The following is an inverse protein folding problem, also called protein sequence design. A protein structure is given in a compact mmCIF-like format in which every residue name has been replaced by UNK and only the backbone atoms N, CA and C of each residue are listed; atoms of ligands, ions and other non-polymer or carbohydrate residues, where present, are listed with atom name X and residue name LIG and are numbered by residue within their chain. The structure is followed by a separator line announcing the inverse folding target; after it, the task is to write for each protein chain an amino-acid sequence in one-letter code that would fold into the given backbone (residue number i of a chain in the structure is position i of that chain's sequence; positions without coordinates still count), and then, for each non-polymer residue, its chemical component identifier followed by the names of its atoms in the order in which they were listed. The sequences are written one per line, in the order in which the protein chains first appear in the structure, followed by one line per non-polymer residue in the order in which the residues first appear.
data_IF_571856314275
#
_entry.id   IF_571856314275
#
_cell.length_a   1.000
_cell.length_b   1.000
_cell.length_c   1.000
_cell.angle_alpha   90.00
_cell.angle_beta   90.00
_cell.angle_gamma   90.00
#
_symmetry.space_group_name_H-M   'P 1'
#
loop_
_entity.id
_entity.type
_entity.pdbx_description
1 polymer ?
#
# COMPACT_ATOMS: atom_id res chain seq x y z
N UNK A 1 -5.82 -22.82 -8.03
CA UNK A 1 -4.32 -23.16 -8.07
C UNK A 1 -3.46 -21.92 -8.88
N UNK A 2 -4.21 -21.07 -9.35
CA UNK A 2 -3.36 -19.74 -10.04
C UNK A 2 -3.09 -19.14 -8.90
N UNK A 3 -4.16 -18.36 -7.84
CA UNK A 3 -3.91 -17.28 -7.08
C UNK A 3 -2.69 -17.78 -5.83
N UNK A 4 -2.97 -19.18 -5.89
CA UNK A 4 -1.90 -20.19 -4.85
C UNK A 4 -0.38 -20.04 -5.23
N UNK A 5 -0.12 -19.81 -6.73
CA UNK A 5 1.10 -19.92 -7.31
C UNK A 5 1.41 -18.33 -7.51
N UNK A 6 0.41 -17.71 -7.96
CA UNK A 6 0.96 -16.42 -7.62
C UNK A 6 1.37 -15.76 -6.51
N UNK A 7 0.45 -16.14 -5.17
CA UNK A 7 0.93 -15.60 -3.61
C UNK A 7 2.42 -16.62 -3.87
N UNK A 8 2.78 -17.68 -3.87
CA UNK A 8 4.05 -18.28 -3.97
C UNK A 8 5.14 -17.62 -4.87
N UNK A 9 4.93 -17.47 -5.41
CA UNK A 9 5.80 -16.86 -6.97
C UNK A 9 6.18 -15.19 -6.22
N UNK A 10 5.19 -14.55 -6.15
CA UNK A 10 4.87 -12.98 -5.28
C UNK A 10 6.27 -13.08 -3.99
N UNK A 11 5.44 -13.98 -3.10
CA UNK A 11 6.55 -14.37 -1.76
C UNK A 11 8.69 -14.99 -2.28
N UNK A 12 8.24 -15.50 -2.96
CA UNK A 12 9.70 -15.92 -3.45
C UNK A 12 10.32 -14.73 -4.10
N UNK A 13 10.15 -13.55 -5.06
CA UNK A 13 10.53 -12.86 -5.52
C UNK A 13 10.52 -11.70 -4.51
N UNK A 14 9.53 -11.44 -3.97
CA UNK A 14 9.97 -10.04 -2.55
C UNK A 14 10.80 -10.72 -1.41
N UNK A 15 11.69 -12.64 -1.07
CA UNK A 15 12.31 -12.56 -0.41
C UNK A 15 13.85 -12.42 -0.73
N UNK A 16 13.58 -12.81 -1.98
CA UNK A 16 14.59 -12.52 -2.99
C UNK A 16 15.15 -10.92 -2.99
N UNK A 17 14.25 -10.28 -3.81
CA UNK A 17 14.46 -8.71 -3.50
C UNK A 17 14.81 -7.65 -1.97
N UNK A 18 14.15 -9.27 -1.13
CA UNK A 18 14.78 -7.87 0.17
C UNK A 18 16.12 -8.57 0.62
N UNK A 19 16.66 -9.67 0.23
CA UNK A 19 17.75 -10.03 0.57
C UNK A 19 18.70 -9.06 -0.26
N UNK A 20 18.33 -8.43 -1.23
CA UNK A 20 19.34 -7.67 -2.06
C UNK A 20 19.13 -5.87 -1.54
N UNK A 21 17.93 -5.87 -1.30
CA UNK A 21 17.92 -4.27 -0.86
C UNK A 21 17.92 -4.22 0.35
N UNK A 22 17.38 -4.74 1.59
CA UNK A 22 18.46 -4.63 2.82
C UNK A 22 19.43 -4.20 3.44
N UNK A 23 20.48 -5.07 2.63
CA UNK A 23 22.30 -4.35 2.83
C UNK A 23 22.08 -3.26 2.04
N UNK A 24 21.66 -2.71 1.28
CA UNK A 24 21.69 -1.45 0.35
C UNK A 24 21.08 -0.30 1.53
N UNK A 25 19.89 -0.53 1.86
CA UNK A 25 19.07 0.24 2.90
C UNK A 25 19.81 0.60 4.31
N UNK A 26 20.24 -0.32 4.40
CA UNK A 26 21.30 -0.16 5.87
C UNK A 26 22.75 0.25 5.72
N UNK A 27 23.33 0.50 4.20
CA UNK A 27 24.44 1.42 3.98
C UNK A 27 24.33 2.44 3.70
N UNK A 28 22.74 2.61 3.24
CA UNK A 28 21.96 4.43 3.24
C UNK A 28 22.01 5.07 4.38
N UNK A 29 22.07 4.20 5.52
CA UNK A 29 21.66 4.89 7.07
C UNK A 29 19.92 5.06 6.82
N UNK A 30 19.34 4.18 6.15
CA UNK A 30 17.46 4.63 6.07
C UNK A 30 17.31 4.14 7.13
N UNK A 31 17.57 3.63 8.34
CA UNK A 31 17.45 3.05 9.67
C UNK A 31 16.50 3.92 10.37
N UNK A 32 15.48 3.81 11.17
CA UNK A 32 15.17 4.45 12.13
C UNK A 32 15.56 5.10 13.37
N UNK A 33 15.85 5.97 14.12
CA UNK A 33 15.95 6.44 15.04
C UNK A 33 15.06 6.45 15.93
N UNK A 34 15.35 5.76 17.21
CA UNK A 34 14.51 5.30 18.62
C UNK A 34 14.83 6.66 19.30
N UNK A 35 13.90 7.32 19.93
CA UNK A 35 13.79 8.34 20.62
C UNK A 35 14.37 7.96 21.96
N UNK A 36 14.82 8.38 22.37
CA UNK A 36 16.04 7.85 23.97
C UNK A 36 14.54 8.02 25.11
N UNK A 37 14.16 8.62 25.02
CA UNK A 37 12.86 8.52 26.20
C UNK A 37 11.97 7.37 25.86
N UNK A 38 12.01 6.68 24.99
CA UNK A 38 10.86 5.34 24.37
C UNK A 38 11.31 4.31 25.51
N UNK A 39 10.55 2.71 25.27
CA UNK A 39 10.90 2.17 26.85
C UNK A 39 11.58 1.18 25.94
N UNK A 40 12.78 0.81 26.84
CA UNK A 40 14.10 0.86 26.52
C UNK A 40 14.23 -1.14 25.26
N UNK A 41 12.89 -2.01 25.72
CA UNK A 41 12.88 -2.80 24.63
C UNK A 41 12.69 -2.51 23.23
N UNK A 42 12.39 -1.22 22.94
CA UNK A 42 12.82 -0.86 21.67
C UNK A 42 14.07 -0.59 20.92
N UNK A 43 14.89 -0.07 21.83
CA UNK A 43 16.75 -0.16 21.55
C UNK A 43 16.98 -1.12 20.80
N UNK A 44 16.37 -2.58 20.50
CA UNK A 44 16.94 -3.47 20.12
C UNK A 44 16.35 -3.44 18.49
N UNK A 45 15.60 -2.63 18.29
CA UNK A 45 14.88 -2.16 16.46
C UNK A 45 15.87 -1.17 16.18
N UNK A 46 16.61 -0.46 16.90
CA UNK A 46 17.18 0.72 16.10
C UNK A 46 18.82 0.39 14.98
N UNK A 47 18.07 0.97 13.87
CA UNK A 47 18.72 0.87 12.94
C UNK A 47 17.79 -0.13 11.84
N UNK A 48 16.40 -0.70 12.21
CA UNK A 48 15.61 -1.12 11.30
C UNK A 48 15.37 -0.65 10.11
N UNK A 49 16.26 -0.64 8.74
CA UNK A 49 15.86 -0.22 7.66
C UNK A 49 14.27 0.27 7.53
N UNK A 50 13.98 1.68 7.22
CA UNK A 50 12.78 1.66 6.79
C UNK A 50 12.62 1.66 4.97
N UNK A 51 11.42 1.54 4.49
CA UNK A 51 11.26 1.71 3.19
C UNK A 51 11.71 0.27 2.66
N UNK A 52 11.24 -0.91 3.71
CA UNK A 52 11.21 -1.95 3.08
C UNK A 52 10.05 -2.71 2.29
N UNK A 53 8.87 -1.75 2.27
CA UNK A 53 7.75 -1.94 1.27
C UNK A 53 8.32 -1.78 -0.08
N UNK A 54 9.35 -1.28 -0.50
CA UNK A 54 9.68 -1.55 -1.82
C UNK A 54 10.31 -3.19 -2.86
N UNK A 55 10.38 -4.11 -1.65
CA UNK A 55 10.60 -5.63 -1.82
C UNK A 55 9.00 -6.01 -2.28
N UNK A 56 8.30 -5.76 -1.63
CA UNK A 56 7.03 -6.09 -1.51
C UNK A 56 5.93 -5.76 -3.05
N UNK A 57 6.31 -4.57 -3.33
CA UNK A 57 6.15 -3.89 -4.54
C UNK A 57 6.63 -4.42 -5.75
N UNK A 58 7.87 -4.71 -5.44
CA UNK A 58 8.74 -5.51 -6.74
C UNK A 58 7.77 -6.49 -6.96
N UNK A 59 7.79 -7.91 -5.74
CA UNK A 59 7.22 -8.93 -5.80
C UNK A 59 5.85 -8.75 -6.51
N UNK A 60 5.12 -8.25 -5.90
CA UNK A 60 4.15 -7.79 -7.07
C UNK A 60 3.62 -7.44 -8.06
N UNK A 61 4.45 -6.31 -8.61
CA UNK A 61 4.50 -6.13 -10.22
C UNK A 61 5.24 -6.87 -10.71
N UNK A 62 6.00 -8.07 -10.58
CA UNK A 62 6.58 -9.66 -11.30
C UNK A 62 5.84 -10.32 -11.51
N UNK A 63 4.80 -10.08 -9.92
CA UNK A 63 3.96 -11.09 -10.57
C UNK A 63 2.85 -10.44 -11.13
N UNK A 64 2.05 -9.74 -11.24
CA UNK A 64 1.36 -9.09 -12.32
C UNK A 64 1.68 -8.86 -13.86
N UNK A 65 2.78 -8.91 -13.91
CA UNK A 65 3.44 -9.32 -15.03
C UNK A 65 4.09 -10.36 -16.08
N UNK A 66 4.11 -11.50 -15.38
CA UNK A 66 4.67 -12.83 -15.50
C UNK A 66 3.09 -13.76 -14.83
N UNK A 67 2.19 -13.57 -14.39
CA UNK A 67 0.93 -14.60 -14.59
C UNK A 67 -0.33 -13.90 -14.43
N UNK A 68 -0.32 -12.72 -14.12
CA UNK A 68 -1.38 -11.34 -14.38
C UNK A 68 -1.51 -11.27 -16.03
N UNK A 69 -0.46 -11.72 -16.70
CA UNK A 69 -0.42 -10.59 -18.73
C UNK A 69 -1.78 -11.63 -18.90
N UNK A 70 -1.94 -12.77 -19.06
CA UNK A 70 -3.20 -13.23 -19.63
C UNK A 70 -4.62 -12.55 -19.33
N UNK A 71 -4.94 -12.13 -17.88
CA UNK A 71 -5.89 -11.03 -17.73
C UNK A 71 -5.98 -10.36 -18.15
N UNK A 72 -4.76 -9.33 -18.50
CA UNK A 72 -4.48 -8.13 -18.79
C UNK A 72 -4.71 -7.82 -20.69
N UNK A 73 -4.12 -9.33 -21.04
CA UNK A 73 -4.20 -9.45 -22.56
C UNK A 73 -6.02 -9.57 -22.68
N UNK A 74 -6.34 -10.01 -22.24
CA UNK A 74 -8.22 -10.51 -22.48
C UNK A 74 -8.74 -9.01 -21.94
N UNK A 75 -8.37 -7.59 -21.31
CA UNK A 75 -8.84 -6.83 -21.20
C UNK A 75 -9.44 -6.57 -19.65
N UNK A 76 -9.19 -7.41 -18.77
CA UNK A 76 -9.24 -7.34 -17.45
C UNK A 76 -7.99 -6.74 -16.89
N UNK A 77 -8.44 -5.44 -16.31
CA UNK A 77 -7.38 -4.23 -15.63
C UNK A 77 -7.48 -4.48 -14.49
N UNK A 78 -8.34 -4.96 -13.65
CA UNK A 78 -9.02 -4.66 -11.95
C UNK A 78 -7.64 -5.16 -11.23
N UNK A 79 -6.73 -5.95 -11.63
CA UNK A 79 -5.37 -6.39 -10.63
C UNK A 79 -4.26 -4.72 -11.10
N UNK A 80 -4.29 -4.58 -12.63
CA UNK A 80 -3.49 -3.02 -12.83
C UNK A 80 -4.08 -2.17 -11.75
N UNK A 81 -5.26 -2.05 -11.90
CA UNK A 81 -6.23 -0.64 -10.97
C UNK A 81 -5.71 -0.71 -9.83
N UNK A 82 -5.48 -2.18 -8.74
CA UNK A 82 -5.33 -1.92 -7.77
C UNK A 82 -3.81 -1.79 -7.45
N UNK A 83 -3.08 -2.74 -8.21
CA UNK A 83 -1.31 -2.51 -8.15
C UNK A 83 -1.24 -0.88 -8.19
N UNK A 84 -2.09 -0.29 -8.85
CA UNK A 84 -1.66 1.37 -9.32
C UNK A 84 -1.81 2.29 -8.18
N UNK A 85 -2.91 1.77 -7.34
CA UNK A 85 -3.43 2.34 -5.94
C UNK A 85 -2.29 2.50 -5.24
N UNK A 86 -2.45 1.03 -4.75
CA UNK A 86 -1.12 0.73 -3.74
C UNK A 86 0.16 1.56 -3.94
N UNK A 87 0.71 1.59 -5.21
CA UNK A 87 1.53 2.69 -5.19
C UNK A 87 1.79 4.11 -5.16
N UNK A 88 0.60 4.56 -5.34
CA UNK A 88 0.32 5.28 -5.17
C UNK A 88 0.60 5.83 -3.62
N UNK A 89 -0.31 5.02 -2.64
CA UNK A 89 0.21 4.89 -1.42
C UNK A 89 1.42 4.50 -0.78
N UNK A 90 2.36 3.98 -2.15
CA UNK A 90 3.67 3.38 -1.31
C UNK A 90 4.18 4.90 -1.80
N UNK A 91 4.05 5.80 -2.69
CA UNK A 91 4.95 6.80 -2.97
C UNK A 91 4.47 7.74 -1.82
N UNK A 92 3.47 7.70 -1.11
CA UNK A 92 2.95 8.80 0.31
C UNK A 92 4.00 8.49 0.67
N UNK A 93 4.11 6.72 1.13
CA UNK A 93 4.65 6.30 2.27
C UNK A 93 6.15 6.59 2.04
N UNK A 94 6.48 6.24 0.58
CA UNK A 94 8.29 6.79 0.42
C UNK A 94 8.72 8.52 0.91
N UNK A 95 7.85 9.26 0.51
CA UNK A 95 7.73 10.41 0.28
C UNK A 95 8.32 10.46 2.57
N UNK A 96 7.03 9.99 3.33
CA UNK A 96 6.83 10.34 4.55
C UNK A 96 8.38 9.39 5.48
N UNK A 97 8.73 9.00 4.68
CA UNK A 97 10.10 8.07 4.98
C UNK A 97 11.20 8.46 4.55
N UNK A 98 11.77 9.24 3.50
CA UNK A 98 12.33 10.03 2.57
C UNK A 98 12.60 11.18 3.31
N UNK A 99 11.55 11.90 3.93
CA UNK A 99 11.45 12.94 4.71
C UNK A 99 12.13 13.03 6.32
N UNK A 100 12.10 11.75 7.05
CA UNK A 100 12.65 11.33 8.16
C UNK A 100 13.85 11.24 7.91
N UNK A 101 14.54 10.22 7.08
CA UNK A 101 16.27 9.99 6.41
C UNK A 101 16.72 11.38 6.55
N UNK A 102 15.96 12.44 5.63
CA UNK A 102 16.93 13.41 5.31
C UNK A 102 17.09 14.23 6.47
N UNK A 103 15.92 14.25 7.57
CA UNK A 103 15.74 15.86 8.88
C UNK A 103 16.96 14.22 9.79
N UNK A 104 16.71 13.11 9.46
CA UNK A 104 17.49 12.39 10.56
C UNK A 104 16.43 12.31 12.11
N UNK A 105 15.35 12.73 12.10
CA UNK A 105 14.06 12.60 12.67
C UNK A 105 13.00 11.71 12.43
N UNK A 106 12.29 11.42 13.43
CA UNK A 106 11.07 10.43 13.21
C UNK A 106 10.21 10.66 12.86
N UNK A 107 10.25 12.61 12.16
CA UNK A 107 8.96 13.02 11.99
C UNK A 107 8.96 12.97 10.58
N UNK A 108 8.15 12.15 9.58
CA UNK A 108 7.91 12.36 7.79
C UNK A 108 7.16 13.48 7.70
N UNK A 109 6.18 13.57 6.65
CA UNK A 109 5.05 14.68 6.54
C UNK A 109 4.38 15.18 7.91
N UNK A 110 3.81 15.91 8.03
CA UNK A 110 2.95 16.28 9.14
C UNK A 110 1.68 15.51 8.57
N UNK A 111 0.80 15.52 9.51
CA UNK A 111 -0.57 14.02 9.85
C UNK A 111 -1.98 14.87 8.85
N UNK A 112 -1.89 16.37 8.59
CA UNK A 112 -2.80 16.95 7.81
C UNK A 112 -2.42 16.63 6.48
N UNK A 113 -1.70 16.94 5.66
CA UNK A 113 -0.93 16.83 4.42
C UNK A 113 -0.91 15.44 3.68
N UNK A 114 -0.44 14.42 4.89
CA UNK A 114 -0.55 13.09 4.74
C UNK A 114 -1.64 12.52 4.63
N UNK A 115 -2.51 12.96 4.86
CA UNK A 115 -4.36 12.47 5.46
C UNK A 115 -4.77 12.88 3.84
N UNK A 116 -4.65 13.82 3.88
CA UNK A 116 -5.40 14.83 2.87
C UNK A 116 -4.58 14.51 1.22
N UNK A 117 -3.58 13.83 1.28
CA UNK A 117 -2.75 13.29 -0.08
C UNK A 117 -3.82 11.99 -0.08
N UNK A 118 -3.50 10.68 1.09
CA UNK A 118 -4.25 9.32 0.94
C UNK A 118 -5.80 9.87 0.55
N UNK A 119 -6.54 10.77 1.33
CA UNK A 119 -7.90 10.69 1.28
C UNK A 119 -8.11 11.39 -0.59
N UNK A 120 -6.99 12.51 -0.84
CA UNK A 120 -7.40 12.42 -2.60
C UNK A 120 -7.18 11.57 -3.34
N UNK A 121 -6.20 10.64 -3.31
CA UNK A 121 -5.79 9.51 -3.93
C UNK A 121 -7.36 8.41 -3.81
N UNK A 122 -7.67 7.97 -2.49
CA UNK A 122 -8.46 7.27 -2.34
C UNK A 122 -10.09 7.57 -3.22
N UNK A 123 -10.28 9.17 -3.26
CA UNK A 123 -11.50 9.60 -3.69
C UNK A 123 -10.96 9.58 -5.08
N UNK A 124 -9.80 9.74 -5.78
CA UNK A 124 -9.92 9.61 -7.12
C UNK A 124 -9.66 8.07 -8.04
N UNK A 125 -9.43 7.12 -7.25
CA UNK A 125 -8.82 5.84 -6.94
C UNK A 125 -10.84 4.96 -7.63
N UNK A 126 -11.72 5.37 -6.14
CA UNK A 126 -13.16 4.98 -6.46
C UNK A 126 -13.82 5.64 -7.21
N UNK A 127 -13.74 6.96 -7.72
CA UNK A 127 -13.98 7.35 -8.70
C UNK A 127 -13.44 6.62 -10.56
N UNK A 128 -12.20 6.48 -10.30
CA UNK A 128 -11.63 5.56 -11.37
C UNK A 128 -12.28 4.69 -11.59
N UNK A 129 -12.52 3.45 -10.88
CA UNK A 129 -12.96 2.30 -10.59
C UNK A 129 -14.67 2.53 -11.23
N UNK A 130 -15.33 3.15 -10.84
CA UNK A 130 -16.66 3.42 -11.37
C UNK A 130 -16.63 3.92 -12.70
N UNK A 131 -15.73 4.64 -12.84
CA UNK A 131 -15.50 5.50 -14.45
C UNK A 131 -15.90 4.36 -15.57
N UNK A 132 -14.31 2.96 -15.30
CA UNK A 132 -14.30 2.03 -15.68
C UNK A 132 -15.29 0.65 -15.65
N UNK A 133 -16.37 0.88 -14.74
CA UNK A 133 -17.68 -0.31 -14.39
C UNK A 133 -16.91 -1.17 -13.37
N UNK A 134 -15.65 -1.13 -13.10
CA UNK A 134 -15.05 -1.98 -12.27
C UNK A 134 -15.93 -2.24 -10.56
N UNK A 135 -16.38 -1.05 -10.18
CA UNK A 135 -16.66 -0.34 -8.69
C UNK A 135 -18.57 -0.16 -8.89
N UNK A 136 -18.95 -1.04 -8.28
CA UNK A 136 -20.70 -0.40 -7.91
C UNK A 136 -21.06 -0.13 -6.26
N UNK A 137 -22.01 0.83 -5.93
CA UNK A 137 -22.32 1.33 -4.91
C UNK A 137 -23.04 0.66 -4.05
N UNK A 138 -22.45 -0.56 -3.81
CA UNK A 138 -23.04 -1.77 -2.96
C UNK A 138 -22.27 -1.96 -1.66
N UNK A 139 -23.11 -2.22 -0.60
CA UNK A 139 -22.73 -2.78 0.48
C UNK A 139 -22.92 -4.17 0.95
N UNK A 140 -22.47 -5.12 0.70
CA UNK A 140 -22.85 -6.24 1.21
C UNK A 140 -22.28 -6.73 2.57
N UNK A 141 -23.56 -6.97 3.02
CA UNK A 141 -23.51 -6.89 5.04
C UNK A 141 -23.61 -8.74 5.07
N UNK A 142 -22.33 -9.51 5.26
CA UNK A 142 -22.47 -11.52 5.12
C UNK A 142 -23.17 -11.52 6.32
N UNK A 143 -23.12 -10.94 7.66
CA UNK A 143 -24.12 -11.38 8.94
C UNK A 143 -25.74 -11.72 8.32
N UNK A 144 -26.03 -10.65 7.40
CA UNK A 144 -27.59 -10.51 7.39
C UNK A 144 -28.33 -11.12 6.09
N UNK A 145 -27.15 -11.32 5.29
CA UNK A 145 -27.32 -11.31 3.89
C UNK A 145 -27.53 -10.26 3.30
N UNK A 146 -27.48 -9.18 3.62
CA UNK A 146 -28.52 -7.83 2.56
C UNK A 146 -27.19 -7.31 1.68
N UNK A 147 -27.44 -6.73 1.01
CA UNK A 147 -27.00 -5.78 0.08
C UNK A 147 -27.88 -4.36 0.05
N UNK A 148 -26.97 -3.60 0.53
CA UNK A 148 -27.33 -2.13 0.85
C UNK A 148 -27.29 -1.06 -0.51
N UNK A 149 -27.48 -0.49 -1.38
CA UNK A 149 -27.21 0.29 -2.25
C UNK A 149 -27.23 1.51 -1.25
N UNK A 150 -26.16 2.17 -1.71
CA UNK A 150 -26.00 3.72 -1.18
C UNK A 150 -25.72 4.30 -2.66
N UNK A 151 -25.77 6.13 -2.04
CA UNK A 151 -25.89 7.10 -3.21
C UNK A 151 -24.48 6.79 -3.59
N UNK A 152 -24.03 7.34 -4.44
CA UNK A 152 -22.78 7.01 -5.23
C UNK A 152 -21.78 7.93 -4.13
N UNK A 153 -22.24 9.31 -3.83
CA UNK A 153 -21.35 10.27 -2.35
C UNK A 153 -21.09 9.60 -1.64
N UNK A 154 -22.31 9.19 -0.70
CA UNK A 154 -22.34 8.32 0.86
C UNK A 154 -21.14 6.80 0.23
N UNK A 155 -21.34 6.21 -0.90
CA UNK A 155 -20.02 4.94 -1.08
C UNK A 155 -18.68 5.90 -1.15
N UNK A 156 -18.81 6.68 -2.30
CA UNK A 156 -17.25 6.89 -1.92
C UNK A 156 -16.73 7.78 -0.82
N UNK A 157 -17.46 8.92 -0.58
CA UNK A 157 -16.65 8.99 1.11
C UNK A 157 -16.52 7.80 2.04
N UNK A 158 -17.60 7.27 2.36
CA UNK A 158 -17.63 5.44 3.05
C UNK A 158 -15.99 5.14 2.24
N UNK A 159 -15.93 4.24 1.57
CA UNK A 159 -14.68 3.70 0.71
C UNK A 159 -13.69 4.61 1.22
N UNK A 160 -13.58 5.81 0.54
CA UNK A 160 -12.18 6.91 0.50
C UNK A 160 -11.73 6.48 2.70
N UNK A 161 -12.76 6.94 3.18
CA UNK A 161 -12.62 6.87 4.61
C UNK A 161 -11.89 5.40 5.12
N UNK A 162 -12.48 4.49 4.75
CA UNK A 162 -12.22 3.22 5.19
C UNK A 162 -10.72 3.00 4.69
N UNK A 163 -10.19 3.10 3.53
CA UNK A 163 -9.28 2.98 2.87
C UNK A 163 -7.95 3.86 3.58
N UNK A 164 -8.05 5.28 3.88
CA UNK A 164 -7.40 5.86 4.88
C UNK A 164 -7.07 5.46 5.78
N UNK A 165 -8.42 5.09 6.89
CA UNK A 165 -8.23 4.26 8.28
C UNK A 165 -7.29 3.47 8.00
N UNK A 166 -7.30 2.37 7.22
CA UNK A 166 -7.16 0.83 6.93
C UNK A 166 -5.09 1.00 7.03
N UNK A 167 -4.79 2.45 5.84
CA UNK A 167 -3.59 2.45 5.85
C UNK A 167 -2.52 3.15 7.12
N UNK A 168 -3.81 3.68 8.05
CA UNK A 168 -2.46 4.78 8.93
C UNK A 168 -3.21 3.72 10.32
N UNK A 169 -3.96 2.31 10.06
CA UNK A 169 -3.80 1.76 11.58
C UNK A 169 -2.89 0.83 11.70
#
# INVERSE_FOLDING_TARGET
MRIVIAALFSFVISAVAGKLLIPVLRRMKAGQSIKEDGPTWHMSKQGTPTMGGLMFIFGILTTLVVIGAPDILAGDYRAVFIFLFALVFGVIGYIDDYEKVKKHENTGLTAGPKFLLQLAAAIAFTTLLRHFGYLAPHLYVPFFNVTIELPWVVYMVFAAFVMVGTVNA
#
